data_IF_441611174778
#
_entry.id   IF_441611174778
#
_cell.length_a   1.000
_cell.length_b   1.000
_cell.length_c   1.000
_cell.angle_alpha   90.00
_cell.angle_beta   90.00
_cell.angle_gamma   90.00
#
_symmetry.space_group_name_H-M   'P 1'
#
loop_
_entity.id
_entity.type
_entity.pdbx_description
1 polymer ?
#
# COMPACT_ATOMS: atom_id res chain seq x y z
N UNK A 1 1.28 -35.95 -28.00
CA UNK A 1 1.90 -34.30 -27.47
C UNK A 1 3.32 -34.36 -27.19
N UNK A 2 4.14 -33.12 -27.77
CA UNK A 2 4.83 -33.17 -27.08
C UNK A 2 5.55 -31.82 -26.49
N UNK A 3 5.48 -32.61 -25.04
CA UNK A 3 5.17 -31.27 -23.93
C UNK A 3 5.89 -30.14 -24.25
N UNK A 4 5.74 -28.64 -24.24
CA UNK A 4 6.12 -27.98 -24.30
C UNK A 4 6.84 -27.48 -22.70
N UNK A 5 8.01 -27.00 -23.27
CA UNK A 5 8.72 -26.69 -21.45
C UNK A 5 9.07 -24.90 -22.19
N UNK A 6 7.98 -24.73 -21.13
CA UNK A 6 8.67 -23.20 -21.15
C UNK A 6 9.26 -22.97 -20.30
N UNK A 7 10.21 -21.67 -19.96
CA UNK A 7 10.56 -21.09 -18.79
C UNK A 7 9.23 -19.95 -18.48
N UNK A 8 9.40 -19.76 -17.38
CA UNK A 8 7.69 -18.81 -16.69
C UNK A 8 8.14 -17.80 -15.75
N UNK A 9 8.81 -18.32 -14.97
CA UNK A 9 9.36 -17.68 -13.89
C UNK A 9 11.01 -17.81 -13.60
N UNK A 10 12.07 -16.66 -13.00
CA UNK A 10 13.25 -16.97 -12.40
C UNK A 10 13.09 -16.52 -11.09
N UNK A 11 13.21 -17.52 -10.39
CA UNK A 11 13.62 -17.77 -8.21
C UNK A 11 15.08 -17.49 -8.80
N UNK A 12 16.15 -16.54 -8.19
CA UNK A 12 17.69 -16.17 -7.86
C UNK A 12 18.54 -16.91 -8.93
N UNK A 13 18.05 -16.58 -10.30
CA UNK A 13 18.43 -17.23 -12.21
C UNK A 13 18.37 -19.03 -11.85
N UNK A 14 17.29 -19.59 -11.33
CA UNK A 14 16.74 -20.74 -11.75
C UNK A 14 15.60 -20.68 -12.44
N UNK A 15 15.48 -21.31 -13.40
CA UNK A 15 14.59 -21.41 -14.47
C UNK A 15 13.58 -22.62 -14.12
N UNK A 16 12.39 -21.89 -13.97
CA UNK A 16 10.95 -22.58 -13.53
C UNK A 16 10.75 -23.14 -15.02
N UNK A 17 10.32 -24.63 -14.58
CA UNK A 17 10.50 -25.29 -16.42
C UNK A 17 8.94 -25.65 -15.98
N UNK A 18 8.22 -24.30 -16.70
CA UNK A 18 6.51 -25.09 -16.61
C UNK A 18 6.42 -26.47 -17.78
N UNK A 19 5.84 -27.62 -17.41
CA UNK A 19 5.32 -29.01 -18.37
C UNK A 19 3.94 -28.44 -18.91
N UNK A 20 3.93 -27.79 -19.83
CA UNK A 20 2.21 -27.62 -20.67
C UNK A 20 1.53 -29.17 -20.53
N UNK A 21 0.56 -29.22 -19.97
CA UNK A 21 -0.30 -30.39 -20.29
C UNK A 21 -1.65 -29.99 -19.50
N UNK A 22 -1.98 -28.58 -19.57
CA UNK A 22 -2.86 -28.14 -18.32
C UNK A 22 -2.70 -27.65 -17.24
N UNK A 23 -1.57 -28.29 -16.26
CA UNK A 23 -1.36 -27.97 -15.06
C UNK A 23 0.15 -27.57 -14.76
N UNK A 24 -0.03 -26.15 -14.49
CA UNK A 24 1.51 -25.49 -13.69
C UNK A 24 2.30 -26.16 -13.28
N UNK A 25 2.89 -27.02 -13.06
CA UNK A 25 3.93 -27.94 -11.99
C UNK A 25 5.58 -27.44 -12.32
N UNK A 26 6.57 -27.76 -11.50
CA UNK A 26 7.35 -27.31 -11.21
C UNK A 26 7.92 -28.50 -10.10
N UNK A 27 8.91 -28.65 -10.99
CA UNK A 27 9.98 -30.19 -10.29
C UNK A 27 10.70 -29.66 -9.67
N UNK A 28 11.13 -30.38 -8.21
CA UNK A 28 11.93 -29.63 -7.66
C UNK A 28 13.72 -30.03 -7.14
N UNK A 29 13.73 -31.10 -8.27
CA UNK A 29 15.53 -31.32 -8.15
C UNK A 29 15.99 -30.20 -8.75
N UNK A 30 15.57 -29.45 -9.97
CA UNK A 30 16.82 -28.53 -10.77
C UNK A 30 16.72 -27.44 -9.57
N UNK A 31 15.51 -26.95 -8.57
CA UNK A 31 16.10 -26.17 -7.61
C UNK A 31 17.19 -26.62 -6.70
N UNK A 32 16.51 -27.56 -6.15
CA UNK A 32 17.80 -28.15 -4.97
C UNK A 32 18.85 -28.53 -5.05
N UNK A 33 19.43 -28.52 -6.59
CA UNK A 33 20.57 -28.48 -6.92
C UNK A 33 21.62 -27.40 -7.13
N UNK A 34 20.73 -26.41 -7.74
CA UNK A 34 20.91 -24.97 -7.69
C UNK A 34 21.25 -24.20 -6.22
N UNK A 35 19.92 -24.53 -5.10
CA UNK A 35 20.82 -24.20 -3.76
C UNK A 35 21.67 -25.38 -2.99
N UNK A 36 22.37 -26.34 -3.85
CA UNK A 36 23.34 -27.03 -2.84
C UNK A 36 22.44 -28.05 -2.30
N UNK A 37 21.20 -28.29 -2.06
CA UNK A 37 20.26 -29.35 -0.98
C UNK A 37 19.61 -30.54 -1.39
N UNK A 38 19.46 -31.02 -0.61
CA UNK A 38 19.08 -33.11 -0.39
C UNK A 38 18.00 -32.69 -1.27
N UNK A 39 17.73 -33.37 -2.46
CA UNK A 39 16.83 -33.79 -3.13
C UNK A 39 15.20 -34.83 -2.42
N UNK A 40 16.27 -35.73 -1.64
CA UNK A 40 15.08 -36.25 -1.07
C UNK A 40 14.69 -35.94 0.49
N UNK A 41 15.75 -35.18 0.91
CA UNK A 41 15.70 -34.44 2.35
C UNK A 41 13.77 -33.63 1.84
N UNK A 42 13.92 -32.83 0.74
CA UNK A 42 12.93 -31.94 0.53
C UNK A 42 12.04 -32.77 0.21
N UNK A 43 12.09 -33.81 -0.24
CA UNK A 43 10.86 -34.53 -1.14
C UNK A 43 9.99 -35.23 0.31
N UNK A 44 10.56 -35.80 0.99
CA UNK A 44 10.14 -35.89 2.62
C UNK A 44 9.39 -35.04 3.35
N UNK A 45 10.25 -33.88 3.11
CA UNK A 45 9.15 -32.77 4.09
C UNK A 45 8.09 -31.87 3.37
N UNK A 46 8.10 -32.42 1.96
CA UNK A 46 6.43 -32.31 1.17
C UNK A 46 5.46 -33.15 1.34
N UNK A 47 6.36 -34.69 1.56
CA UNK A 47 5.44 -35.66 1.84
C UNK A 47 4.71 -35.63 2.98
N UNK A 48 5.86 -34.73 3.79
CA UNK A 48 4.95 -34.77 5.50
C UNK A 48 4.01 -33.67 5.84
N UNK A 49 4.15 -33.13 5.12
CA UNK A 49 3.47 -31.57 5.25
C UNK A 49 1.86 -31.80 4.55
N UNK A 50 0.91 -31.44 5.31
CA UNK A 50 -0.87 -31.55 5.35
C UNK A 50 -1.11 -31.08 4.10
N UNK A 51 -0.74 -30.01 4.08
CA UNK A 51 -1.21 -29.11 2.23
C UNK A 51 0.08 -29.43 0.83
N UNK A 52 1.27 -29.73 1.02
CA UNK A 52 1.95 -30.24 -0.22
C UNK A 52 1.59 -31.52 -0.10
N UNK A 53 1.63 -32.24 0.38
CA UNK A 53 1.24 -34.05 -0.02
C UNK A 53 0.70 -34.04 -0.81
N UNK A 54 -0.54 -33.16 -0.40
CA UNK A 54 -2.00 -33.36 -1.25
C UNK A 54 -1.79 -33.04 -2.36
N UNK A 55 -1.41 -32.23 -2.99
CA UNK A 55 -0.62 -31.49 -4.18
C UNK A 55 0.46 -32.26 -5.17
N UNK A 56 1.41 -32.66 -4.25
CA UNK A 56 2.57 -32.99 -4.75
C UNK A 56 2.37 -34.47 -5.76
N UNK A 57 3.16 -34.41 -7.21
CA UNK A 57 2.65 -35.45 -8.11
C UNK A 57 3.96 -35.90 -8.74
N UNK A 58 4.06 -36.99 -9.34
CA UNK A 58 4.88 -37.14 -10.04
C UNK A 58 4.78 -36.71 -12.07
N UNK A 59 5.64 -36.35 -12.84
CA UNK A 59 5.70 -35.52 -13.83
C UNK A 59 6.94 -36.09 -14.91
N UNK A 60 6.83 -35.68 -15.99
CA UNK A 60 7.59 -36.22 -17.07
C UNK A 60 8.30 -34.27 -17.05
N UNK A 61 9.46 -34.34 -16.66
CA UNK A 61 9.86 -33.02 -16.91
C UNK A 61 10.81 -33.05 -17.85
N UNK A 62 11.41 -31.87 -18.29
CA UNK A 62 13.04 -31.71 -19.09
C UNK A 62 13.65 -31.01 -17.84
N UNK A 63 15.00 -32.28 -17.86
CA UNK A 63 16.45 -31.96 -17.43
C UNK A 63 17.23 -30.72 -18.21
N UNK A 64 18.13 -31.25 -17.60
CA UNK A 64 19.62 -29.67 -18.13
C UNK A 64 20.00 -30.03 -19.33
N UNK A 65 20.08 -31.45 -19.49
CA UNK A 65 20.77 -32.33 -20.33
C UNK A 65 19.55 -32.49 -21.52
N UNK A 66 18.21 -31.72 -21.72
CA UNK A 66 17.43 -31.65 -22.69
C UNK A 66 16.42 -32.53 -22.70
N UNK A 67 16.50 -34.42 -21.95
CA UNK A 67 15.78 -35.51 -21.96
C UNK A 67 14.70 -35.15 -21.00
N UNK A 68 13.53 -36.13 -21.26
CA UNK A 68 12.80 -35.74 -20.20
C UNK A 68 12.90 -37.03 -19.59
N UNK A 69 12.65 -36.60 -17.89
CA UNK A 69 12.46 -37.43 -17.01
C UNK A 69 11.12 -37.28 -16.08
N UNK A 70 10.85 -38.89 -15.45
CA UNK A 70 10.00 -38.81 -14.22
C UNK A 70 10.66 -37.65 -13.34
N UNK A 71 9.58 -36.93 -12.52
CA UNK A 71 10.43 -36.16 -11.44
C UNK A 71 9.33 -35.53 -10.32
N UNK A 72 9.63 -35.84 -9.46
CA UNK A 72 8.59 -34.79 -8.09
C UNK A 72 8.76 -33.71 -8.22
N UNK A 73 7.30 -32.99 -8.20
CA UNK A 73 6.73 -32.09 -8.99
C UNK A 73 5.72 -31.41 -7.96
N UNK A 74 5.83 -30.14 -7.79
CA UNK A 74 4.39 -29.54 -6.72
C UNK A 74 3.96 -28.21 -7.79
N UNK A 75 2.48 -27.97 -7.45
CA UNK A 75 1.83 -27.06 -8.43
C UNK A 75 2.70 -25.50 -8.09
N UNK A 76 2.51 -25.06 -9.55
CA UNK A 76 3.41 -23.33 -8.91
C UNK A 76 2.87 -22.86 -8.27
N UNK A 77 1.57 -22.73 -7.99
CA UNK A 77 0.81 -21.96 -6.60
C UNK A 77 1.58 -21.84 -5.12
N UNK A 78 2.17 -23.60 -4.79
CA UNK A 78 2.40 -24.03 -3.87
C UNK A 78 3.97 -23.19 -3.53
N UNK A 79 5.13 -23.07 -5.05
CA UNK A 79 6.42 -23.35 -5.28
C UNK A 79 6.94 -22.33 -4.06
N UNK A 80 6.04 -20.84 -4.20
CA UNK A 80 6.55 -19.58 -3.08
C UNK A 80 6.77 -19.88 -1.27
N UNK A 81 5.41 -20.96 -1.38
CA UNK A 81 5.62 -21.10 -0.13
C UNK A 81 6.98 -22.43 0.34
N UNK A 82 6.58 -23.13 -0.39
CA UNK A 82 7.69 -24.31 0.00
C UNK A 82 8.94 -23.58 0.31
N UNK A 83 9.50 -22.59 -1.28
CA UNK A 83 10.63 -21.85 -1.00
C UNK A 83 10.96 -21.29 0.25
N UNK A 84 9.85 -20.80 0.69
CA UNK A 84 9.56 -20.03 2.25
C UNK A 84 9.98 -20.73 3.11
N UNK A 85 10.12 -22.34 3.51
CA UNK A 85 10.09 -23.11 4.51
C UNK A 85 11.96 -23.29 4.21
N UNK A 86 12.88 -22.65 3.22
CA UNK A 86 13.80 -23.73 3.82
C UNK A 86 14.52 -22.41 4.21
N UNK A 87 15.89 -23.75 4.73
CA UNK A 87 16.41 -22.79 5.59
C UNK A 87 17.87 -22.51 5.06
N UNK A 88 18.26 -20.79 5.12
CA UNK A 88 19.54 -20.55 4.27
C UNK A 88 20.98 -21.20 4.89
N UNK A 89 20.87 -21.65 6.25
CA UNK A 89 22.28 -22.28 6.78
C UNK A 89 21.83 -23.43 6.80
N UNK A 90 20.99 -24.33 5.43
CA UNK A 90 21.22 -25.64 5.08
C UNK A 90 21.24 -25.43 3.68
N UNK A 91 21.72 -24.17 2.65
CA UNK A 91 22.22 -24.12 1.09
C UNK A 91 23.57 -23.51 1.18
N UNK A 92 23.87 -23.84 -0.05
CA UNK A 92 25.37 -23.39 -0.49
C UNK A 92 26.16 -22.37 -0.11
N UNK A 93 26.86 -21.73 0.31
CA UNK A 93 26.90 -20.45 1.06
C UNK A 93 26.87 -19.23 -0.40
N UNK A 94 26.86 -19.69 -1.58
CA UNK A 94 26.30 -18.47 -2.50
C UNK A 94 24.70 -18.27 -2.78
N UNK A 95 24.49 -19.19 -2.10
CA UNK A 95 22.88 -19.01 -2.17
C UNK A 95 22.13 -18.48 -0.95
N UNK A 96 22.95 -18.31 0.20
CA UNK A 96 22.56 -17.97 1.18
C UNK A 96 21.94 -16.37 1.60
N UNK A 97 22.33 -16.06 0.70
CA UNK A 97 22.05 -14.31 0.73
C UNK A 97 20.81 -14.21 -0.19
N UNK A 98 20.79 -14.43 -0.88
CA UNK A 98 19.20 -14.72 -1.91
C UNK A 98 18.51 -15.82 -1.58
N UNK A 99 18.70 -16.86 -0.33
CA UNK A 99 17.67 -17.57 0.20
C UNK A 99 17.04 -16.93 1.41
N UNK A 100 18.13 -15.76 2.10
CA UNK A 100 17.68 -15.10 3.36
C UNK A 100 16.77 -13.56 2.72
N UNK A 101 17.51 -12.87 1.49
CA UNK A 101 16.21 -11.78 0.92
C UNK A 101 14.88 -12.15 0.58
N UNK A 102 15.11 -13.34 0.07
CA UNK A 102 13.74 -14.11 -0.36
C UNK A 102 12.79 -14.33 0.69
N UNK A 103 13.68 -15.00 1.79
CA UNK A 103 12.37 -15.05 3.15
C UNK A 103 12.19 -13.98 3.53
N UNK A 104 12.74 -12.56 3.61
CA UNK A 104 12.54 -11.14 4.23
C UNK A 104 11.55 -10.76 3.21
N UNK A 105 11.43 -10.94 1.73
CA UNK A 105 10.58 -10.35 0.42
C UNK A 105 8.96 -11.48 1.37
N UNK A 106 9.09 -12.28 1.07
CA UNK A 106 8.00 -13.01 1.76
C UNK A 106 7.22 -12.31 2.91
N UNK A 107 8.10 -12.08 4.03
CA UNK A 107 7.38 -11.85 5.78
C UNK A 107 7.06 -10.23 5.18
N UNK A 108 7.77 -9.40 4.56
CA UNK A 108 7.09 -8.03 4.03
C UNK A 108 5.94 -8.10 3.54
N UNK A 109 5.53 -9.30 2.33
CA UNK A 109 4.41 -9.13 1.67
C UNK A 109 3.16 -10.05 2.13
N UNK A 110 3.69 -10.94 3.30
CA UNK A 110 2.57 -11.84 4.52
C UNK A 110 1.90 -10.53 5.26
N UNK A 111 2.89 -9.52 5.29
CA UNK A 111 2.29 -8.26 6.61
C UNK A 111 1.62 -7.40 5.72
N UNK A 112 2.39 -7.46 4.51
CA UNK A 112 1.42 -5.97 4.06
C UNK A 112 0.16 -6.80 3.34
N UNK A 113 -0.16 -8.20 3.39
CA UNK A 113 -1.26 -8.74 3.35
C UNK A 113 -2.64 -8.30 4.07
N UNK A 114 -2.24 -8.95 5.62
CA UNK A 114 -2.78 -9.22 6.64
C UNK A 114 -3.36 -7.63 7.21
N UNK A 115 -2.42 -6.92 7.06
CA UNK A 115 -2.35 -5.33 7.57
C UNK A 115 -3.34 -4.46 6.50
N UNK A 116 -2.62 -4.59 4.98
CA UNK A 116 -3.37 -3.27 4.52
C UNK A 116 -4.65 -3.11 4.36
N UNK A 117 -5.50 -3.73 4.99
CA UNK A 117 -6.90 -2.85 5.63
C UNK A 117 -6.79 -2.08 6.81
N UNK A 118 -5.81 -2.25 7.66
CA UNK A 118 -5.84 -1.80 8.79
C UNK A 118 -5.22 -0.12 8.55
N UNK A 119 -3.73 -0.61 8.07
CA UNK A 119 -3.15 0.58 7.26
C UNK A 119 -4.08 1.46 6.46
N UNK A 120 -4.42 1.18 5.85
CA UNK A 120 -5.99 1.76 5.36
C UNK A 120 -6.26 3.00 5.73
N UNK A 121 -7.18 1.99 6.75
CA UNK A 121 -8.19 2.75 7.87
C UNK A 121 -7.49 3.83 8.32
N UNK A 122 -5.96 3.80 9.13
CA UNK A 122 -5.21 4.65 9.51
C UNK A 122 -5.13 5.67 9.01
N UNK A 123 -4.60 5.49 7.98
CA UNK A 123 -3.82 6.55 6.54
C UNK A 123 -5.06 7.53 6.54
N UNK A 124 -6.44 6.61 6.49
CA UNK A 124 -8.13 7.59 6.33
C UNK A 124 -8.20 8.23 7.19
N UNK A 125 -8.18 7.69 8.37
CA UNK A 125 -8.81 8.32 9.75
C UNK A 125 -7.52 9.58 9.72
N UNK A 126 -6.61 9.87 9.55
CA UNK A 126 -5.61 10.70 9.75
C UNK A 126 -6.02 11.92 8.66
N UNK A 127 -5.97 11.27 7.42
CA UNK A 127 -6.62 12.36 6.51
C UNK A 127 -7.71 12.80 6.40
N UNK A 128 -8.89 12.26 7.06
CA UNK A 128 -9.86 12.89 7.42
C UNK A 128 -10.22 13.60 8.28
N UNK A 129 -9.25 13.22 9.46
CA UNK A 129 -9.16 14.33 10.79
C UNK A 129 -8.33 16.00 10.04
N UNK A 130 -7.43 15.88 9.54
CA UNK A 130 -6.26 17.14 8.27
C UNK A 130 -7.95 17.74 8.04
N UNK A 131 -8.59 17.16 7.23
CA UNK A 131 -9.97 17.55 6.33
C UNK A 131 -10.80 18.59 6.79
N UNK A 132 -11.25 17.26 8.39
CA UNK A 132 -12.05 18.29 9.32
C UNK A 132 -11.73 19.56 10.07
N UNK A 133 -10.73 19.28 9.79
CA UNK A 133 -9.89 20.59 10.78
C UNK A 133 -9.64 22.25 9.49
N UNK A 134 -9.68 21.38 8.25
CA UNK A 134 -9.54 22.32 7.47
C UNK A 134 -10.65 23.26 7.19
N UNK A 135 -12.06 21.94 7.36
CA UNK A 135 -13.23 22.34 6.71
C UNK A 135 -14.33 22.99 8.15
N UNK A 136 -13.67 23.18 8.72
CA UNK A 136 -14.06 23.38 10.64
C UNK A 136 -13.27 25.29 10.30
N UNK A 137 -12.21 25.44 9.95
CA UNK A 137 -11.67 26.82 9.75
C UNK A 137 -12.29 27.37 8.69
N UNK A 138 -12.72 26.98 6.91
CA UNK A 138 -13.38 27.93 6.03
C UNK A 138 -14.56 28.31 7.05
N UNK A 139 -15.30 26.88 7.37
CA UNK A 139 -16.59 26.91 7.79
C UNK A 139 -16.85 28.25 8.85
N UNK A 140 -15.76 28.56 9.61
CA UNK A 140 -15.81 29.31 10.77
C UNK A 140 -15.60 31.12 9.70
N UNK A 141 -14.51 31.27 8.65
CA UNK A 141 -14.28 32.33 7.97
C UNK A 141 -15.26 32.70 7.52
N UNK A 142 -16.30 31.64 6.61
CA UNK A 142 -17.51 31.97 6.23
C UNK A 142 -18.66 32.61 6.95
N UNK A 143 -18.55 32.18 8.43
CA UNK A 143 -20.09 32.85 9.09
C UNK A 143 -19.78 34.36 9.53
N UNK A 144 -18.21 34.57 9.81
CA UNK A 144 -17.83 35.83 9.45
C UNK A 144 -17.64 36.81 8.68
N UNK A 145 -17.37 36.14 7.37
CA UNK A 145 -17.37 37.03 6.51
C UNK A 145 -19.16 37.19 6.16
N UNK A 146 -19.82 35.88 6.20
CA UNK A 146 -21.72 36.75 6.23
C UNK A 146 -21.45 37.24 7.37
N UNK A 147 -22.08 37.29 8.36
CA UNK A 147 -21.85 38.55 9.27
C UNK A 147 -21.60 39.64 8.85
N UNK A 148 -19.68 39.91 8.60
CA UNK A 148 -19.57 41.63 8.17
C UNK A 148 -20.30 41.93 6.93
N UNK A 149 -20.74 40.91 5.68
CA UNK A 149 -21.82 41.30 4.77
C UNK A 149 -23.15 41.78 5.14
N UNK A 150 -24.10 41.32 5.92
CA UNK A 150 -25.06 41.96 6.99
C UNK A 150 -25.11 42.75 7.28
N UNK A 151 -23.64 43.11 7.97
CA UNK A 151 -23.86 44.45 8.79
C UNK A 151 -23.16 45.92 7.85
N UNK A 152 -22.58 45.29 6.74
CA UNK A 152 -22.35 46.18 5.87
C UNK A 152 -23.74 46.37 4.67
N UNK A 153 -24.33 45.68 4.67
CA UNK A 153 -25.83 45.58 3.84
C UNK A 153 -26.69 46.73 4.54
N UNK A 154 -26.52 46.27 6.23
CA UNK A 154 -27.56 47.10 6.91
C UNK A 154 -27.25 48.90 6.98
N UNK A 155 -26.07 48.82 7.03
CA UNK A 155 -25.78 49.96 6.78
C UNK A 155 -25.57 50.91 5.97
N UNK A 156 -25.11 50.36 4.33
CA UNK A 156 -25.90 50.97 3.29
C UNK A 156 -27.23 50.83 3.03
N UNK A 157 -28.48 50.22 3.87
CA UNK A 157 -29.80 50.53 3.44
C UNK A 157 -30.26 52.31 4.50
N UNK A 158 -29.31 51.64 6.01
CA UNK A 158 -29.50 52.85 6.32
C UNK A 158 -29.15 54.24 5.69
N UNK A 159 -27.99 54.62 4.97
CA UNK A 159 -27.38 55.76 4.63
C UNK A 159 -28.59 55.67 3.33
N UNK A 160 -28.94 54.77 2.34
CA UNK A 160 -29.97 55.12 1.32
C UNK A 160 -31.30 55.74 1.98
N UNK A 161 -31.88 54.97 2.96
CA UNK A 161 -33.04 55.90 3.75
C UNK A 161 -33.12 57.51 4.52
N UNK A 162 -31.52 58.02 4.69
CA UNK A 162 -31.19 58.76 5.55
C UNK A 162 -32.18 60.07 4.51
N UNK A 163 -32.75 60.86 5.35
CA UNK A 163 -33.29 61.63 4.45
C UNK A 163 -32.60 63.05 5.01
N UNK A 164 -32.51 64.40 4.21
CA UNK A 164 -32.01 65.99 3.84
C UNK A 164 -32.52 66.24 5.51
N UNK A 165 -33.51 66.35 5.66
CA UNK A 165 -34.11 66.78 6.86
C UNK A 165 -33.21 66.19 8.08
N UNK A 166 -33.36 64.55 8.10
CA UNK A 166 -32.50 63.78 9.28
C UNK A 166 -31.09 64.41 9.53
N UNK A 167 -30.35 64.80 8.22
CA UNK A 167 -28.87 65.07 8.22
C UNK A 167 -28.89 65.92 8.78
N UNK A 168 -29.32 67.44 8.06
CA UNK A 168 -29.40 68.70 8.85
C UNK A 168 -29.87 68.83 10.21
N UNK A 169 -30.82 68.22 10.87
CA UNK A 169 -30.88 67.92 12.28
C UNK A 169 -29.82 67.78 12.77
N UNK A 170 -28.85 66.81 12.50
CA UNK A 170 -28.22 66.21 13.19
C UNK A 170 -26.44 66.78 13.27
N UNK A 171 -26.64 68.22 11.96
CA UNK A 171 -25.20 68.52 11.28
C UNK A 171 -25.62 69.74 11.93
N UNK A 172 -26.63 70.41 12.66
CA UNK A 172 -27.38 72.00 12.50
C UNK A 172 -26.02 72.50 13.64
N UNK A 173 -25.41 71.59 14.71
CA UNK A 173 -24.74 72.72 15.66
C UNK A 173 -23.10 72.97 15.29
N UNK A 174 -22.89 74.14 14.92
CA UNK A 174 -21.36 74.67 15.02
C UNK A 174 -20.81 74.48 16.25
N UNK A 175 -19.74 73.72 16.55
CA UNK A 175 -19.29 73.52 17.36
C UNK A 175 -17.95 74.49 17.65
N UNK A 176 -18.47 75.81 18.34
CA UNK A 176 -16.77 76.28 18.55
C UNK A 176 -16.26 76.24 19.96
N UNK A 177 -15.27 75.28 20.23
CA UNK A 177 -14.51 75.20 20.65
C UNK A 177 -13.65 76.28 21.18
N UNK A 178 -13.75 76.99 22.37
CA UNK A 178 -12.79 78.01 23.06
C UNK A 178 -11.78 77.43 24.13
N UNK A 179 -10.61 77.50 23.49
CA UNK A 179 -9.50 77.37 24.73
C UNK A 179 -9.75 77.14 25.88
N UNK A 180 -9.79 76.27 27.06
CA UNK A 180 -9.90 76.52 28.04
C UNK A 180 -8.45 77.58 28.81
N UNK A 181 -8.47 78.46 29.42
CA UNK A 181 -7.67 79.38 30.44
C UNK A 181 -6.94 78.72 31.04
N UNK A 182 -5.69 78.59 30.65
CA UNK A 182 -4.69 78.17 31.50
C UNK A 182 -4.29 78.96 32.71
N UNK A 183 -5.45 78.70 33.93
CA UNK A 183 -4.94 79.77 35.19
C UNK A 183 -3.85 79.65 35.64
N UNK A 184 -2.78 80.77 35.82
CA UNK A 184 -1.40 80.69 36.55
C UNK A 184 -1.45 80.31 37.86
#
# INVERSE_FOLDING_TARGET
>A
MKALTRTVATVNNVSILIVENGEKIVPIRPICKAMGIDEDSQKRKIEGDEILSSVATLSMATGADGKNYEMFCIPYEFIFGWLFTINPKNVKPEAQAAVTEYKLACYKALFRSFTAKALFLEHKEAAMKAQIEVVNKVSRDFREAQSTLKLAKARLNTLKDTTLEEWEANNRQLSFEFPEETEE
#
